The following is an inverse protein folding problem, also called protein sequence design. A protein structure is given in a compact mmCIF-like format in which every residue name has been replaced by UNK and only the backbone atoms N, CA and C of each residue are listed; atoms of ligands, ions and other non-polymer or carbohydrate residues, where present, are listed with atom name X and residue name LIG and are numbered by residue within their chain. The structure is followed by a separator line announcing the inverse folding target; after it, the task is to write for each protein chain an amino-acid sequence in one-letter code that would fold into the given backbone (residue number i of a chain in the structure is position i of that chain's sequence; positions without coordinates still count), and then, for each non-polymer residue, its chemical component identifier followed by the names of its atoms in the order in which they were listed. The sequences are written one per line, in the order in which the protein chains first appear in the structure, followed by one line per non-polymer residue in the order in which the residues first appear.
data_IF_963260779628
#
_entry.id   IF_963260779628
#
_cell.length_a   1.000
_cell.length_b   1.000
_cell.length_c   1.000
_cell.angle_alpha   90.00
_cell.angle_beta   90.00
_cell.angle_gamma   90.00
#
_symmetry.space_group_name_H-M   'P 1'
#
loop_
_entity.id
_entity.type
_entity.pdbx_description
1 polymer ?
#
# COMPACT_ATOMS: atom_id res chain seq x y z
N UNK A 1 -10.45 -3.55 -11.05
CA UNK A 1 -10.57 -3.33 -12.23
C UNK A 1 -9.37 -3.49 -12.83
N UNK A 2 -8.78 -4.04 -13.66
CA UNK A 2 -7.13 -4.09 -14.48
C UNK A 2 -7.76 -4.01 -16.05
N UNK A 3 -7.10 -3.04 -16.40
CA UNK A 3 -7.20 -2.64 -17.98
C UNK A 3 -5.45 -2.86 -18.94
N UNK A 4 -6.15 -3.32 -20.25
CA UNK A 4 -5.05 -3.56 -20.95
C UNK A 4 -3.66 -3.14 -20.74
N UNK A 5 -3.50 -2.07 -20.27
CA UNK A 5 -2.21 -1.50 -20.19
C UNK A 5 -1.43 -1.91 -18.90
N UNK A 6 -2.30 -1.81 -18.02
CA UNK A 6 -1.63 -2.59 -16.81
C UNK A 6 -1.28 -3.96 -16.91
N UNK A 7 -2.03 -4.80 -17.79
CA UNK A 7 -1.75 -6.00 -18.01
C UNK A 7 -0.40 -6.29 -18.93
N UNK A 8 -0.02 -5.16 -19.87
CA UNK A 8 0.87 -6.09 -20.40
C UNK A 8 2.54 -4.93 -19.98
N UNK A 9 2.11 -4.61 -18.17
CA UNK A 9 3.35 -3.93 -17.40
C UNK A 9 3.35 -5.73 -16.51
N UNK A 10 2.83 -6.22 -16.21
CA UNK A 10 2.89 -7.63 -15.14
C UNK A 10 4.21 -8.34 -14.87
N UNK A 11 4.99 -8.59 -14.23
CA UNK A 11 6.43 -9.18 -13.87
C UNK A 11 7.32 -8.08 -14.38
N UNK A 12 7.27 -6.32 -15.03
CA UNK A 12 8.29 -5.33 -15.16
C UNK A 12 8.43 -4.59 -13.38
N UNK A 13 9.30 -3.96 -13.92
CA UNK A 13 9.64 -3.18 -12.50
C UNK A 13 8.99 -1.84 -12.95
N UNK A 14 8.20 -1.74 -11.74
CA UNK A 14 7.58 -0.71 -11.24
C UNK A 14 8.05 0.02 -9.78
N UNK A 15 7.91 1.76 -10.05
CA UNK A 15 8.11 2.88 -9.02
C UNK A 15 6.98 2.45 -8.21
N UNK A 16 7.39 2.01 -6.78
CA UNK A 16 6.18 2.03 -5.77
C UNK A 16 6.32 3.32 -4.67
N UNK A 17 7.92 3.58 -4.80
CA UNK A 17 7.88 4.68 -3.46
C UNK A 17 9.03 5.55 -4.37
N UNK A 18 9.22 6.58 -3.97
CA UNK A 18 10.36 7.52 -4.61
C UNK A 18 10.85 8.69 -3.39
N UNK A 19 11.60 9.01 -3.22
CA UNK A 19 12.26 10.38 -2.52
C UNK A 19 13.00 11.60 -2.86
N UNK A 20 12.59 12.99 -2.59
CA UNK A 20 13.32 13.86 -2.81
C UNK A 20 14.21 14.32 -1.81
N UNK A 21 15.28 15.32 -2.12
CA UNK A 21 15.81 16.17 -1.34
C UNK A 21 15.73 17.42 -2.04
N UNK A 22 15.37 18.49 -1.41
CA UNK A 22 15.42 19.81 -1.69
C UNK A 22 16.89 20.77 -1.52
N UNK A 23 17.16 21.72 -2.44
CA UNK A 23 18.61 22.28 -1.73
C UNK A 23 18.61 23.10 -0.55
N UNK A 24 17.70 23.64 0.08
CA UNK A 24 16.79 24.18 1.89
C UNK A 24 17.03 22.97 2.07
N UNK A 25 17.52 21.51 1.95
CA UNK A 25 17.50 20.58 2.97
C UNK A 25 16.15 19.96 3.06
N UNK A 26 14.50 20.17 2.57
CA UNK A 26 13.42 19.83 2.63
C UNK A 26 13.54 18.69 1.64
N UNK A 27 13.25 17.70 2.85
CA UNK A 27 12.85 15.89 2.95
C UNK A 27 11.54 15.57 2.36
N UNK A 28 11.27 15.25 1.09
CA UNK A 28 9.51 14.55 1.27
C UNK A 28 9.61 13.23 0.26
N UNK A 29 8.56 12.14 0.54
CA UNK A 29 8.47 11.00 -0.49
C UNK A 29 6.72 11.12 -0.96
N UNK A 30 7.21 10.19 -2.28
CA UNK A 30 5.23 9.83 -2.55
C UNK A 30 5.57 8.04 -2.83
N UNK A 31 4.58 7.48 -2.15
CA UNK A 31 4.13 5.84 -1.95
C UNK A 31 2.95 5.98 -2.99
N UNK A 32 2.83 4.65 -3.25
CA UNK A 32 1.67 3.92 -3.88
C UNK A 32 0.92 3.26 -3.49
N UNK A 33 1.35 2.16 -2.09
CA UNK A 33 0.86 1.42 -1.45
C UNK A 33 -0.03 1.48 -0.66
N UNK A 34 -0.82 2.99 -0.11
CA UNK A 34 -1.28 3.23 0.87
C UNK A 34 -3.16 2.28 0.74
N UNK A 35 -3.39 1.97 -0.37
CA UNK A 35 -4.88 1.98 -0.68
C UNK A 35 -5.59 0.71 0.09
N UNK A 36 -4.64 -0.46 0.07
CA UNK A 36 -4.97 -1.43 1.39
C UNK A 36 -4.72 -1.29 2.30
N UNK A 37 -5.76 -0.94 2.89
CA UNK A 37 -5.73 -0.41 4.91
C UNK A 37 -5.13 -1.80 5.67
N UNK A 38 -4.92 -3.28 4.81
CA UNK A 38 -4.97 -4.25 5.36
C UNK A 38 -3.62 -4.61 5.29
N UNK A 39 -2.64 -4.53 4.65
CA UNK A 39 -1.14 -4.09 4.28
C UNK A 39 -0.46 -3.60 5.63
N UNK A 40 -1.31 -2.53 6.80
CA UNK A 40 -0.69 -1.88 8.08
C UNK A 40 -0.18 -2.92 8.44
N UNK A 41 -1.44 -4.20 8.66
CA UNK A 41 -0.60 -5.40 9.48
C UNK A 41 0.62 -5.96 8.73
N UNK A 42 0.83 -6.18 7.87
CA UNK A 42 2.72 -6.39 7.93
C UNK A 42 3.58 -4.98 8.45
N UNK A 43 4.37 -5.92 9.09
CA UNK A 43 5.35 -5.39 9.95
C UNK A 43 6.61 -4.48 9.01
N UNK A 44 7.04 -5.25 7.75
CA UNK A 44 8.34 -4.28 6.61
C UNK A 44 7.43 -3.52 6.20
N UNK A 45 5.81 -3.35 5.84
CA UNK A 45 5.32 -2.34 5.19
C UNK A 45 5.41 -0.74 6.15
N UNK A 46 4.69 -1.56 7.58
CA UNK A 46 4.71 -0.72 8.52
C UNK A 46 6.33 0.41 8.49
N UNK A 47 7.13 -0.59 8.95
CA UNK A 47 8.75 0.06 8.59
C UNK A 47 8.81 0.81 8.08
N UNK A 48 8.84 0.19 6.97
CA UNK A 48 9.42 1.39 5.15
C UNK A 48 8.52 2.68 5.34
N UNK A 49 7.23 2.99 5.70
CA UNK A 49 6.46 3.63 6.49
C UNK A 49 7.31 4.91 7.37
N UNK A 50 7.41 4.13 8.53
CA UNK A 50 8.20 4.80 9.49
C UNK A 50 9.51 5.20 9.28
N UNK A 51 10.26 4.21 8.45
CA UNK A 51 11.62 5.11 8.24
C UNK A 51 11.50 6.43 7.47
N UNK A 52 10.42 6.61 6.73
CA UNK A 52 10.15 7.20 5.34
C UNK A 52 9.90 9.09 6.36
N UNK A 53 9.20 8.46 7.15
CA UNK A 53 8.16 9.79 7.87
C UNK A 53 9.62 10.24 8.82
N UNK A 54 10.38 9.41 9.37
CA UNK A 54 11.45 9.38 10.35
C UNK A 54 12.87 10.42 9.35
N UNK A 55 12.94 9.86 8.15
CA UNK A 55 13.67 10.33 7.07
C UNK A 55 13.26 12.14 6.83
N UNK A 56 11.92 12.58 6.38
CA UNK A 56 11.25 13.21 5.69
C UNK A 56 11.30 14.55 7.37
N UNK A 57 11.18 13.93 8.78
CA UNK A 57 11.33 14.66 9.63
C UNK A 57 13.03 15.79 9.66
N UNK A 58 14.04 14.53 8.55
CA UNK A 58 14.79 15.15 9.14
C UNK A 58 16.19 14.27 9.77
N UNK A 59 15.51 13.57 10.77
CA UNK A 59 16.33 12.37 11.51
C UNK A 59 16.77 11.53 10.90
N UNK A 60 18.29 10.42 11.58
CA UNK A 60 18.33 9.79 10.97
C UNK A 60 18.04 8.54 11.62
N UNK A 61 17.53 7.51 10.06
CA UNK A 61 16.95 6.07 9.85
C UNK A 61 17.24 5.39 11.12
N UNK A 62 17.17 4.53 12.00
CA UNK A 62 17.97 3.33 12.48
C UNK A 62 18.29 1.97 11.84
N UNK A 63 19.92 1.65 11.93
CA UNK A 63 20.42 0.48 11.31
C UNK A 63 19.24 -0.27 10.84
N UNK A 64 18.48 -0.53 11.96
CA UNK A 64 17.44 -2.21 12.01
C UNK A 64 16.17 -1.39 11.63
N UNK A 65 15.92 -0.16 10.97
CA UNK A 65 14.32 0.38 11.07
C UNK A 65 13.84 0.60 12.13
N UNK A 66 12.94 1.63 12.44
CA UNK A 66 12.18 1.87 13.13
C UNK A 66 11.46 0.99 13.61
N UNK A 67 11.45 0.86 14.97
CA UNK A 67 10.63 -0.17 15.85
C UNK A 67 8.95 -0.23 15.84
N UNK A 68 8.25 -1.03 15.76
CA UNK A 68 6.88 -0.85 15.39
C UNK A 68 6.38 -2.39 16.32
N UNK A 69 5.20 -2.19 17.47
CA UNK A 69 4.59 -3.70 17.67
C UNK A 69 3.62 -4.24 16.60
N UNK A 70 3.93 -5.35 16.43
CA UNK A 70 2.63 -5.74 15.66
C UNK A 70 1.49 -5.83 15.89
N UNK A 71 0.57 -5.54 14.89
CA UNK A 71 -0.84 -5.15 14.93
C UNK A 71 -1.53 -6.51 15.16
N UNK A 72 -2.58 -6.52 16.06
CA UNK A 72 -3.50 -7.60 16.51
C UNK A 72 -4.98 -7.15 15.08
N UNK A 73 -5.25 -8.01 15.06
CA UNK A 73 -6.54 -7.84 14.06
C UNK A 73 -8.12 -7.08 14.48
N UNK A 74 -8.00 -6.90 16.31
CA UNK A 74 -8.75 -6.24 16.90
C UNK A 74 -8.14 -4.29 16.31
N UNK A 75 -6.90 -4.18 16.56
CA UNK A 75 -6.54 -3.04 15.83
C UNK A 75 -6.45 -2.53 14.57
N UNK A 76 -6.74 -3.49 13.78
CA UNK A 76 -6.53 -3.23 11.94
C UNK A 76 -8.32 -3.22 11.98
N UNK A 77 -9.30 -3.16 12.86
CA UNK A 77 -10.72 -3.08 12.29
C UNK A 77 -11.40 -2.09 13.93
N UNK A 78 -10.30 -1.01 14.06
CA UNK A 78 -10.54 0.21 14.92
C UNK A 78 -10.59 1.44 14.42
N UNK A 79 -11.56 2.33 14.61
CA UNK A 79 -11.82 3.30 13.74
C UNK A 79 -11.40 3.28 12.26
N UNK A 80 -12.62 1.91 11.97
CA UNK A 80 -12.59 2.47 9.87
C UNK A 80 -13.49 3.42 9.69
N UNK A 81 -13.60 3.85 8.42
CA UNK A 81 -14.68 4.60 8.05
C UNK A 81 -16.27 4.05 7.84
N UNK A 82 -17.12 4.27 8.76
CA UNK A 82 -18.53 3.70 8.28
C UNK A 82 -18.92 3.24 6.92
N UNK A 83 -19.48 2.31 6.36
CA UNK A 83 -19.75 1.61 5.32
C UNK A 83 -21.09 0.84 5.21
N UNK A 84 -22.07 1.30 4.37
CA UNK A 84 -23.02 0.29 4.32
C UNK A 84 -23.15 -0.96 5.01
N UNK A 85 -22.05 -1.60 4.51
CA UNK A 85 -21.62 -2.83 5.19
C UNK A 85 -20.50 -3.11 5.78
N UNK A 86 -19.95 -3.32 7.01
CA UNK A 86 -18.76 -3.35 7.89
C UNK A 86 -18.65 -4.57 7.10
N UNK A 87 -17.24 -4.50 6.81
CA UNK A 87 -16.38 -5.92 6.32
C UNK A 87 -15.30 -6.30 7.51
N UNK A 88 -15.21 -6.81 8.06
CA UNK A 88 -14.41 -7.34 9.08
C UNK A 88 -13.17 -8.02 8.27
N UNK A 89 -11.62 -6.98 8.98
CA UNK A 89 -10.38 -7.55 8.46
C UNK A 89 -9.61 -8.10 8.95
N UNK A 90 -9.74 -9.70 8.55
CA UNK A 90 -8.61 -10.42 9.16
C UNK A 90 -6.99 -10.46 8.86
N UNK A 91 -6.16 -10.43 9.68
CA UNK A 91 -4.78 -9.98 9.48
C UNK A 91 -4.06 -10.87 8.09
N UNK A 92 -3.47 -10.46 7.15
CA UNK A 92 -2.83 -11.19 6.01
C UNK A 92 -2.26 -12.79 6.49
N UNK A 93 -2.48 -13.14 5.44
CA UNK A 93 -2.06 -14.29 5.17
C UNK A 93 -1.11 -15.09 4.20
N UNK A 94 -0.62 -15.68 4.34
CA UNK A 94 0.63 -16.31 3.34
C UNK A 94 -0.35 -16.27 1.49
N UNK A 95 -1.19 -16.70 1.73
CA UNK A 95 -2.14 -16.83 0.76
C UNK A 95 -2.49 -15.81 -0.22
N UNK A 96 -2.24 -14.65 1.18
CA UNK A 96 -2.19 -13.32 0.52
C UNK A 96 -0.95 -12.67 -0.61
N UNK A 97 -0.20 -13.27 -0.15
CA UNK A 97 1.49 -13.09 -1.07
C UNK A 97 1.72 -13.78 -2.03
N UNK A 98 0.75 -15.08 -2.07
CA UNK A 98 0.63 -15.89 -3.29
C UNK A 98 -0.19 -15.62 -4.60
N UNK A 99 -1.03 -14.71 -4.39
CA UNK A 99 -2.28 -14.86 -4.72
C UNK A 99 -2.05 -14.08 -6.65
N UNK A 100 -2.65 -15.09 -7.48
CA UNK A 100 -2.73 -15.35 -8.93
C UNK A 100 -2.86 -13.71 -9.28
N UNK A 101 -2.58 -13.31 -10.42
CA UNK A 101 -3.01 -12.11 -11.30
C UNK A 101 -4.67 -12.31 -11.65
N UNK A 102 -5.08 -11.37 -10.85
CA UNK A 102 -6.65 -11.28 -11.33
C UNK A 102 -7.32 -11.23 -12.49
N UNK A 103 -7.99 -11.94 -12.68
CA UNK A 103 -8.87 -12.69 -14.46
C UNK A 103 -8.98 -11.21 -14.75
N UNK A 104 -8.46 -10.96 -16.41
CA UNK A 104 -9.24 -9.61 -17.28
C UNK A 104 -10.07 -9.56 -17.19
N UNK A 105 -11.15 -7.93 -16.90
CA UNK A 105 -11.84 -7.57 -17.29
C UNK A 105 -12.55 -6.34 -17.73
N UNK A 106 -13.55 -6.72 -18.89
CA UNK A 106 -13.46 -5.75 -20.09
C UNK A 106 -14.03 -4.79 -18.91
N UNK A 107 -13.37 -3.48 -20.10
CA UNK A 107 -13.38 -1.94 -19.87
C UNK A 107 -14.56 -1.70 -19.51
N UNK A 108 -15.35 -0.74 -18.45
CA UNK A 108 -16.56 -0.05 -18.00
C UNK A 108 -16.16 0.86 -17.97
N UNK A 109 -16.77 2.13 -18.75
CA UNK A 109 -16.91 3.50 -18.69
C UNK A 109 -18.50 3.47 -18.45
N UNK A 110 -19.21 4.30 -18.02
CA UNK A 110 -20.19 4.87 -17.91
C UNK A 110 -20.31 5.22 -19.41
N UNK A 111 -21.73 4.66 -20.34
CA UNK A 111 -21.79 4.74 -21.49
C UNK A 111 -21.73 4.30 -22.71
N UNK A 112 -20.68 2.98 -22.30
CA UNK A 112 -20.27 2.06 -23.32
C UNK A 112 -21.55 1.34 -23.43
N UNK A 113 -21.34 0.94 -24.92
CA UNK A 113 -22.11 0.17 -25.30
C UNK A 113 -21.95 -1.39 -24.84
N UNK A 114 -23.38 -1.91 -23.93
CA UNK A 114 -23.14 -3.49 -23.77
C UNK A 114 -23.28 -4.20 -24.62
N UNK A 115 -22.55 -5.74 -24.92
CA UNK A 115 -22.60 -6.43 -25.74
C UNK A 115 -23.31 -6.84 -26.44
#
# INVERSE_FOLDING_TARGET
HWNQFAEKLLGTKQTMMWAVERPDGGRGIGFTGGHWHRNWAIDDFRKVVLNAITWTAGLEVPENGVSSKAITEAQLNENLDQKKEMVHIALPSEGDLTQPAAKPVPYKWPGMPKP
#
